data_IF_684656280120
#
_entry.id   IF_684656280120
#
_cell.length_a   1.000
_cell.length_b   1.000
_cell.length_c   1.000
_cell.angle_alpha   90.00
_cell.angle_beta   90.00
_cell.angle_gamma   90.00
#
_symmetry.space_group_name_H-M   'P 1'
#
loop_
_entity.id
_entity.type
_entity.pdbx_description
1 polymer ?
#
# COMPACT_ATOMS: atom_id res chain seq x y z
N UNK A 1 -7.05 -3.24 14.60
CA UNK A 1 -6.07 -4.00 15.67
C UNK A 1 -5.49 -2.82 16.23
N UNK A 2 -4.86 -2.47 17.32
CA UNK A 2 -4.64 -1.36 18.14
C UNK A 2 -2.67 -1.52 17.97
N UNK A 3 -2.02 -0.47 18.31
CA UNK A 3 -0.50 -0.24 18.03
C UNK A 3 -0.19 -0.95 19.68
N UNK A 4 0.87 -1.46 19.69
CA UNK A 4 1.46 -1.84 20.99
C UNK A 4 1.50 -1.07 22.03
N UNK A 5 1.05 -0.93 23.16
CA UNK A 5 1.42 0.14 24.37
C UNK A 5 2.25 0.31 25.18
N UNK A 6 2.97 1.23 25.39
CA UNK A 6 4.02 1.33 26.12
C UNK A 6 5.62 1.37 25.20
N UNK A 7 5.46 1.38 23.72
CA UNK A 7 6.34 1.75 22.88
C UNK A 7 6.53 3.15 22.85
N UNK A 8 7.81 3.75 23.35
CA UNK A 8 7.70 5.47 23.17
C UNK A 8 8.00 6.09 21.80
N UNK A 9 7.24 6.38 21.17
CA UNK A 9 7.29 6.44 19.66
C UNK A 9 6.71 8.09 19.24
N UNK A 10 8.36 8.49 18.87
CA UNK A 10 8.04 10.17 18.11
C UNK A 10 7.80 10.02 16.50
N UNK A 11 7.33 10.63 15.72
CA UNK A 11 7.40 10.64 14.47
C UNK A 11 7.92 11.16 14.01
N UNK A 12 9.06 11.85 13.86
CA UNK A 12 10.32 12.37 13.79
C UNK A 12 11.70 11.03 14.20
N UNK A 13 11.37 10.03 15.09
CA UNK A 13 12.09 9.50 14.83
C UNK A 13 11.75 7.88 13.81
N UNK A 14 10.93 8.24 12.76
CA UNK A 14 10.78 7.39 11.65
C UNK A 14 11.86 7.29 10.60
N UNK A 15 12.44 8.84 10.88
CA UNK A 15 13.51 9.11 9.58
C UNK A 15 14.65 8.78 10.18
N UNK A 16 15.29 8.48 11.35
CA UNK A 16 16.72 8.71 12.41
C UNK A 16 16.71 7.18 13.25
N UNK A 17 15.93 6.58 13.44
CA UNK A 17 16.26 5.16 13.94
C UNK A 17 15.67 3.82 13.43
N UNK A 18 16.37 3.22 13.45
CA UNK A 18 16.31 1.57 13.03
C UNK A 18 15.03 1.23 13.97
N UNK A 19 13.83 0.26 13.23
CA UNK A 19 12.53 -0.29 14.44
C UNK A 19 13.62 -1.56 14.81
N UNK A 20 14.04 -1.79 16.26
CA UNK A 20 15.02 -2.94 16.43
C UNK A 20 14.17 -4.03 16.99
N UNK A 21 13.14 -3.85 17.62
CA UNK A 21 12.36 -4.70 18.25
C UNK A 21 10.89 -4.95 17.08
N UNK A 22 10.28 -6.37 17.14
CA UNK A 22 8.95 -6.61 16.25
C UNK A 22 7.62 -5.72 16.93
N UNK A 23 7.34 -5.15 17.97
CA UNK A 23 6.35 -4.45 18.37
C UNK A 23 6.94 -2.87 17.65
N UNK A 24 7.87 -2.48 17.83
CA UNK A 24 8.03 -1.48 17.18
C UNK A 24 8.15 -1.19 15.76
N UNK A 25 8.88 -2.71 14.66
CA UNK A 25 8.19 -2.61 13.47
C UNK A 25 7.02 -2.60 13.27
N UNK A 26 5.95 -3.12 13.90
CA UNK A 26 4.89 -3.06 13.84
C UNK A 26 4.26 -2.05 13.55
N UNK A 27 4.27 -1.13 15.43
CA UNK A 27 3.82 0.14 14.97
C UNK A 27 4.50 0.82 13.99
N UNK A 28 5.44 0.83 13.40
CA UNK A 28 6.09 1.80 12.44
C UNK A 28 5.27 1.37 11.31
N UNK A 29 5.04 0.05 11.08
CA UNK A 29 3.99 0.21 9.67
C UNK A 29 2.52 0.63 9.82
N UNK A 30 2.21 0.10 10.90
CA UNK A 30 1.08 0.32 11.42
C UNK A 30 0.59 2.37 11.20
N UNK A 31 1.75 3.22 11.95
CA UNK A 31 2.00 4.50 11.77
C UNK A 31 2.20 4.76 10.24
N UNK A 32 2.99 4.26 9.16
CA UNK A 32 2.93 4.68 8.02
C UNK A 32 1.72 4.39 7.33
N UNK A 33 0.56 3.50 7.29
CA UNK A 33 0.02 3.06 6.99
C UNK A 33 -1.68 4.18 7.27
N UNK A 34 -1.24 4.33 8.55
CA UNK A 34 -2.66 5.50 9.11
C UNK A 34 -2.26 6.64 8.75
N UNK A 35 -0.74 6.95 8.53
CA UNK A 35 -0.12 8.05 7.59
C UNK A 35 -0.98 8.15 5.95
N UNK A 36 -0.21 7.54 5.21
CA UNK A 36 -1.29 7.13 3.98
C UNK A 36 -3.04 7.27 4.02
N UNK A 37 -3.84 6.03 4.49
CA UNK A 37 -4.37 6.87 4.69
C UNK A 37 -5.16 8.39 5.18
N UNK A 38 -5.05 8.89 6.32
CA UNK A 38 -5.21 9.82 6.77
C UNK A 38 -5.22 11.32 5.88
N UNK A 39 -4.07 10.97 4.86
CA UNK A 39 -3.45 12.39 3.79
C UNK A 39 -4.61 11.83 2.38
N UNK A 40 -4.73 10.64 2.36
CA UNK A 40 -6.21 10.19 1.25
C UNK A 40 -7.66 11.17 1.67
N UNK A 41 -7.66 10.97 3.08
CA UNK A 41 -8.83 11.49 3.32
C UNK A 41 -8.72 13.24 3.29
N UNK A 42 -7.33 13.51 4.00
CA UNK A 42 -7.06 15.03 3.99
C UNK A 42 -7.56 15.01 2.08
N UNK A 43 -6.44 15.22 1.26
CA UNK A 43 -7.23 15.25 -0.40
C UNK A 43 -8.69 15.07 -0.64
N UNK A 44 -9.34 13.89 0.02
CA UNK A 44 -10.47 13.77 -0.49
C UNK A 44 -11.46 14.91 0.23
N UNK A 45 -11.24 15.33 1.12
CA UNK A 45 -12.01 16.32 1.94
C UNK A 45 -12.00 17.70 0.79
N UNK A 46 -10.01 17.97 0.92
CA UNK A 46 -10.20 19.27 -0.02
C UNK A 46 -10.55 19.06 -1.10
N UNK A 47 -10.75 18.17 -1.96
CA UNK A 47 -11.38 18.33 -3.21
C UNK A 47 -12.88 18.28 -3.00
N UNK A 48 -13.28 17.35 -1.93
CA UNK A 48 -14.92 17.46 -1.94
C UNK A 48 -15.57 17.84 -0.93
N UNK A 49 -15.49 19.36 -0.64
CA UNK A 49 -16.03 20.02 0.36
C UNK A 49 -17.62 19.88 1.46
N UNK A 50 -18.48 18.90 0.70
CA UNK A 50 -19.48 18.16 0.92
C UNK A 50 -19.47 16.86 1.78
N UNK A 51 -18.36 16.67 1.92
CA UNK A 51 -17.72 15.43 2.89
C UNK A 51 -17.60 16.18 4.07
N UNK A 52 -17.14 17.16 4.55
CA UNK A 52 -16.91 18.00 5.79
C UNK A 52 -18.15 19.07 6.21
N UNK A 53 -19.11 19.66 5.14
CA UNK A 53 -20.46 19.56 5.62
C UNK A 53 -21.34 19.32 5.18
N UNK A 54 -21.44 17.98 5.57
CA UNK A 54 -22.88 17.17 5.19
C UNK A 54 -23.96 17.81 5.72
N UNK A 55 -24.83 17.97 4.67
CA UNK A 55 -26.09 18.12 4.80
C UNK A 55 -26.92 16.81 5.34
N UNK A 56 -28.54 17.03 6.35
CA UNK A 56 -28.78 15.73 6.67
C UNK A 56 -29.72 15.30 5.45
N UNK A 57 -29.06 14.11 4.64
CA UNK A 57 -29.72 13.62 3.73
C UNK A 57 -29.40 12.01 4.60
N UNK A 58 -30.69 11.04 3.61
CA UNK A 58 -31.18 9.58 4.31
C UNK A 58 -29.78 9.50 4.40
N UNK A 59 -29.69 8.18 4.95
CA UNK A 59 -28.36 7.31 4.71
C UNK A 59 -27.95 6.95 3.65
N UNK A 60 -28.98 6.37 2.61
CA UNK A 60 -28.54 5.87 1.16
C UNK A 60 -27.92 6.92 0.44
N UNK A 61 -28.48 7.98 0.17
CA UNK A 61 -27.67 9.49 -0.04
C UNK A 61 -26.46 9.80 0.28
N UNK A 62 -26.43 10.01 1.59
CA UNK A 62 -24.88 9.78 2.20
C UNK A 62 -24.32 8.50 1.64
N UNK A 63 -24.18 7.60 1.74
CA UNK A 63 -23.42 6.66 1.13
C UNK A 63 -23.09 6.67 -0.41
N UNK A 64 -23.85 7.01 -1.19
CA UNK A 64 -23.88 7.18 -2.56
C UNK A 64 -22.99 8.54 -2.64
N UNK A 65 -23.27 9.73 -1.99
CA UNK A 65 -22.60 10.64 -2.14
C UNK A 65 -20.91 10.34 -1.99
N UNK A 66 -20.79 10.09 -0.54
CA UNK A 66 -19.16 9.35 -0.11
C UNK A 66 -18.34 8.42 -1.38
N UNK A 67 -19.40 7.22 -1.69
CA UNK A 67 -19.05 6.77 -3.12
C UNK A 67 -18.33 7.08 -4.17
N UNK A 68 -19.38 7.91 -4.76
CA UNK A 68 -18.94 8.69 -5.82
C UNK A 68 -17.58 9.65 -6.21
N UNK A 69 -17.67 10.40 -4.79
CA UNK A 69 -16.60 11.05 -4.36
C UNK A 69 -15.48 10.36 -4.64
N UNK A 70 -15.24 9.02 -3.84
CA UNK A 70 -14.58 7.74 -3.56
C UNK A 70 -13.96 7.67 -5.23
N UNK A 71 -14.71 7.00 -5.74
CA UNK A 71 -14.50 6.61 -7.48
C UNK A 71 -13.99 8.28 -8.12
N UNK A 72 -14.44 8.81 -8.62
CA UNK A 72 -13.87 10.08 -9.06
C UNK A 72 -12.70 10.47 -8.75
N UNK A 73 -12.21 10.51 -7.37
CA UNK A 73 -10.73 10.74 -6.75
C UNK A 73 -10.23 9.42 -7.14
N UNK A 74 -10.36 8.61 -7.03
CA UNK A 74 -9.45 7.08 -7.49
C UNK A 74 -9.22 7.48 -9.15
N UNK A 75 -10.53 7.45 -9.62
CA UNK A 75 -10.46 7.66 -11.18
C UNK A 75 -9.06 8.44 -11.37
N UNK A 76 -9.31 9.95 -11.00
CA UNK A 76 -8.04 11.06 -11.37
C UNK A 76 -7.05 10.72 -10.99
N UNK A 77 -6.37 9.61 -9.69
CA UNK A 77 -4.86 9.24 -9.47
C UNK A 77 -4.78 7.95 -10.47
N UNK A 78 -5.91 7.01 -11.20
CA UNK A 78 -5.57 6.12 -11.93
C UNK A 78 -5.43 6.69 -13.73
N UNK A 79 -5.58 7.83 -13.78
CA UNK A 79 -5.68 8.34 -14.97
C UNK A 79 -4.22 9.42 -15.33
N UNK A 80 -3.41 9.54 -14.01
CA UNK A 80 -1.97 10.41 -13.45
C UNK A 80 -2.41 11.88 -13.70
N UNK A 81 -3.99 11.97 -13.96
CA UNK A 81 -4.42 13.61 -14.18
C UNK A 81 -3.35 14.46 -13.02
N UNK A 82 -1.91 15.05 -13.31
CA UNK A 82 -1.73 16.15 -12.47
C UNK A 82 -2.58 17.26 -11.50
N UNK A 83 -2.44 16.86 -10.75
CA UNK A 83 -3.54 17.35 -9.81
C UNK A 83 -2.92 18.23 -8.30
N UNK A 84 -3.73 19.32 -8.43
CA UNK A 84 -2.90 20.30 -7.31
C UNK A 84 -3.02 19.50 -5.62
N UNK A 85 -4.05 18.94 -5.46
CA UNK A 85 -4.91 18.53 -4.26
C UNK A 85 -3.63 17.26 -4.17
N UNK A 86 -3.12 16.42 -5.03
CA UNK A 86 -2.37 15.18 -4.72
C UNK A 86 -0.99 15.61 -4.59
N UNK A 87 -0.55 16.72 -5.23
CA UNK A 87 1.17 17.55 -5.11
C UNK A 87 1.13 18.02 -3.64
N UNK A 88 -0.03 18.85 -3.31
CA UNK A 88 0.02 19.39 -1.78
C UNK A 88 -0.06 18.69 -0.65
N UNK A 89 -0.53 17.81 -1.11
CA UNK A 89 -1.20 16.66 0.47
C UNK A 89 0.44 15.32 -0.29
N UNK A 90 1.00 15.19 -0.97
CA UNK A 90 2.26 14.35 -1.77
C UNK A 90 3.59 14.74 -0.90
N UNK A 91 3.37 15.96 -0.07
CA UNK A 91 5.04 16.45 0.55
C UNK A 91 5.79 15.47 1.02
N UNK A 92 6.98 14.97 0.47
CA UNK A 92 7.71 14.15 0.85
C UNK A 92 7.55 12.91 1.31
N UNK A 93 7.27 12.12 0.57
CA UNK A 93 7.68 10.45 1.05
C UNK A 93 8.60 10.06 0.77
N UNK A 94 9.94 11.22 -0.14
CA UNK A 94 11.30 10.98 -0.61
C UNK A 94 11.92 11.11 1.14
N UNK A 95 11.94 10.22 1.56
CA UNK A 95 13.10 9.26 1.89
C UNK A 95 12.97 8.21 2.64
N UNK A 96 12.64 7.27 1.85
CA UNK A 96 13.38 5.61 2.53
C UNK A 96 14.77 5.88 2.49
N UNK A 97 15.28 6.72 3.90
CA UNK A 97 16.28 6.41 4.36
C UNK A 97 16.55 5.08 4.03
N UNK A 98 17.43 4.63 3.35
CA UNK A 98 17.77 3.14 2.97
C UNK A 98 17.32 2.28 4.70
N UNK A 99 16.00 2.13 4.26
CA UNK A 99 15.43 0.67 4.62
C UNK A 99 16.57 -0.02 3.29
N UNK A 100 17.80 -0.53 3.87
CA UNK A 100 18.21 -2.01 3.25
C UNK A 100 17.33 -2.41 3.11
N UNK A 101 16.96 -2.86 1.78
CA UNK A 101 16.13 -3.86 1.97
C UNK A 101 16.25 -4.98 3.15
N UNK A 102 15.70 -4.80 3.74
CA UNK A 102 15.37 -6.69 4.20
C UNK A 102 14.86 -6.74 2.71
N UNK A 103 15.82 -7.44 2.06
CA UNK A 103 16.14 -8.76 1.19
C UNK A 103 15.31 -9.45 2.00
N UNK A 104 14.14 -10.22 1.78
CA UNK A 104 13.61 -11.07 1.92
C UNK A 104 15.01 -12.36 1.55
N UNK A 105 14.70 -12.79 2.48
CA UNK A 105 15.99 -12.91 2.63
C UNK A 105 15.38 -14.83 1.95
N UNK A 106 14.39 -14.99 1.35
CA UNK A 106 14.75 -16.11 0.38
C UNK A 106 16.27 -15.60 -0.41
N UNK A 107 17.49 -15.98 0.93
CA UNK A 107 18.70 -16.89 0.36
C UNK A 107 18.38 -17.24 -1.08
N UNK A 108 18.36 -16.95 -2.16
CA UNK A 108 18.22 -17.50 -3.26
C UNK A 108 18.34 -19.17 -3.26
N UNK A 109 16.83 -19.41 -3.01
CA UNK A 109 17.63 -21.03 -3.33
C UNK A 109 17.82 -21.04 -5.11
N UNK A 110 19.45 -20.68 -5.39
CA UNK A 110 20.10 -20.99 -6.45
C UNK A 110 19.28 -22.28 -6.94
N UNK A 111 18.43 -22.62 -7.40
CA UNK A 111 17.69 -23.78 -7.64
C UNK A 111 18.83 -24.52 -8.59
N UNK A 112 19.39 -25.63 -7.69
CA UNK A 112 20.88 -26.04 -8.68
C UNK A 112 20.57 -26.28 -9.85
N UNK A 113 21.10 -26.20 -10.80
CA UNK A 113 20.54 -26.90 -12.09
C UNK A 113 20.20 -27.60 -12.76
N UNK A 114 19.73 -28.85 -12.10
CA UNK A 114 19.63 -29.86 -11.97
C UNK A 114 17.77 -29.86 -11.58
N UNK A 115 17.55 -28.57 -10.91
CA UNK A 115 16.14 -28.77 -10.18
C UNK A 115 15.27 -27.64 -11.28
N UNK A 116 16.36 -26.87 -12.11
CA UNK A 116 15.82 -25.45 -13.06
C UNK A 116 15.75 -26.64 -14.09
N UNK A 117 16.51 -28.11 -14.65
CA UNK A 117 16.32 -28.84 -15.56
C UNK A 117 14.80 -29.48 -15.62
N UNK A 118 14.81 -30.21 -14.16
CA UNK A 118 13.64 -30.65 -13.53
C UNK A 118 12.35 -30.02 -13.98
N UNK A 119 12.37 -28.85 -13.57
CA UNK A 119 11.21 -28.35 -13.61
C UNK A 119 10.95 -27.97 -14.69
N UNK A 120 11.69 -27.43 -16.17
CA UNK A 120 11.55 -27.38 -17.50
C UNK A 120 11.49 -28.54 -17.99
N UNK A 121 11.94 -30.06 -17.62
CA UNK A 121 11.38 -31.20 -18.06
C UNK A 121 9.73 -31.66 -17.76
N UNK A 122 9.01 -31.30 -16.04
CA UNK A 122 7.99 -31.17 -15.98
C UNK A 122 7.30 -29.93 -16.83
N UNK A 123 7.13 -29.00 -17.14
CA UNK A 123 7.00 -27.64 -18.01
C UNK A 123 6.18 -28.87 -19.60
N UNK A 124 7.61 -29.46 -20.08
CA UNK A 124 6.81 -29.88 -21.05
C UNK A 124 6.65 -30.93 -21.20
N UNK A 125 6.86 -31.80 -20.58
CA UNK A 125 5.31 -33.24 -20.19
C UNK A 125 3.87 -32.79 -19.70
N UNK A 126 3.66 -31.74 -19.39
CA UNK A 126 2.51 -31.20 -19.16
C UNK A 126 2.29 -30.50 -20.20
N UNK A 127 2.84 -29.69 -21.51
CA UNK A 127 2.60 -28.61 -22.45
C UNK A 127 1.95 -30.42 -23.50
N UNK A 128 2.73 -31.55 -22.99
CA UNK A 128 2.74 -32.52 -23.70
C UNK A 128 1.33 -33.28 -23.89
N UNK A 129 0.71 -33.57 -22.36
CA UNK A 129 -0.15 -34.16 -21.69
C UNK A 129 -1.64 -33.30 -22.68
N UNK A 130 -1.48 -31.90 -22.42
CA UNK A 130 -2.49 -30.64 -23.17
C UNK A 130 -2.56 -30.53 -24.13
N UNK A 131 -1.58 -31.02 -25.29
CA UNK A 131 -1.54 -30.98 -26.98
C UNK A 131 -2.24 -32.43 -27.08
N UNK A 132 -1.46 -33.28 -26.29
CA UNK A 132 -2.59 -34.99 -26.88
C UNK A 132 -3.78 -35.13 -26.33
N UNK A 133 -4.69 -34.20 -25.82
CA UNK A 133 -5.87 -35.10 -25.51
C UNK A 133 -7.06 -33.67 -26.25
N UNK A 134 -6.26 -33.54 -27.70
CA UNK A 134 -7.10 -32.75 -28.77
C UNK A 134 -7.49 -34.30 -29.60
#
# INVERSE_FOLDING_TARGET
MAPYRNVWFWLGDFRRKHAMTIEEKFNRAHAKLRNVIQRAYGVLKARFPILDKMAPYPFNVHRNVVNSCFTVNNFIRKEKINDEFFAQHEEVTEQVGQEKEVEFATKGSHWGAGLIQFMSNMREEIAVQLIGNI
#
